data_IF_303759280494
#
_entry.id   IF_303759280494
#
_cell.length_a   1.000
_cell.length_b   1.000
_cell.length_c   1.000
_cell.angle_alpha   90.00
_cell.angle_beta   90.00
_cell.angle_gamma   90.00
#
_symmetry.space_group_name_H-M   'P 1'
#
loop_
_entity.id
_entity.type
_entity.pdbx_description
1 polymer ?
#
# COMPACT_ATOMS: atom_id res chain seq x y z
N UNK A 1 32.45 -14.44 -2.78
CA UNK A 1 31.13 -14.90 -3.23
C UNK A 1 30.25 -14.03 -2.07
N UNK A 2 29.74 -12.53 -2.39
CA UNK A 2 29.24 -12.26 -1.73
C UNK A 2 28.68 -10.95 -1.81
N UNK A 3 28.07 -10.72 -3.39
CA UNK A 3 27.26 -9.52 -3.63
C UNK A 3 26.18 -10.22 -4.61
N UNK A 4 25.93 -11.32 -5.43
CA UNK A 4 24.72 -11.50 -6.54
C UNK A 4 23.55 -12.10 -5.76
N UNK A 5 23.29 -12.31 -4.85
CA UNK A 5 22.11 -12.23 -3.82
C UNK A 5 21.75 -10.92 -3.82
N UNK A 6 22.15 -10.19 -3.21
CA UNK A 6 21.76 -8.50 -3.37
C UNK A 6 21.29 -7.56 -4.09
N UNK A 7 21.97 -7.74 -4.77
CA UNK A 7 21.62 -7.00 -6.48
C UNK A 7 19.67 -7.02 -6.98
N UNK A 8 19.91 -8.54 -6.71
CA UNK A 8 18.79 -9.05 -7.43
C UNK A 8 17.66 -8.92 -6.98
N UNK A 9 17.65 -8.65 -5.43
CA UNK A 9 16.94 -8.47 -4.20
C UNK A 9 16.28 -6.64 -4.35
N UNK A 10 17.62 -5.79 -4.73
CA UNK A 10 17.08 -4.44 -4.85
C UNK A 10 16.36 -4.48 -5.83
N UNK A 11 16.45 -4.72 -7.36
CA UNK A 11 16.45 -4.43 -8.45
C UNK A 11 14.98 -5.34 -8.41
N UNK A 12 13.94 -6.75 -7.94
CA UNK A 12 13.11 -6.73 -7.79
C UNK A 12 12.06 -5.60 -6.56
N UNK A 13 12.66 -5.11 -5.61
CA UNK A 13 11.83 -4.45 -5.25
C UNK A 13 11.40 -2.90 -5.55
N UNK A 14 12.77 -2.19 -6.37
CA UNK A 14 12.49 -1.37 -7.35
C UNK A 14 11.67 -1.37 -8.64
N UNK A 15 11.38 -2.59 -9.16
CA UNK A 15 10.77 -3.04 -10.35
C UNK A 15 8.82 -2.87 -9.87
N UNK A 16 8.79 -3.46 -8.31
CA UNK A 16 7.89 -3.67 -7.73
C UNK A 16 7.08 -2.14 -7.32
N UNK A 17 7.90 -1.57 -6.93
CA UNK A 17 7.50 0.00 -6.29
C UNK A 17 7.11 0.84 -7.67
N UNK A 18 7.58 0.35 -8.49
CA UNK A 18 6.91 1.31 -9.27
C UNK A 18 6.08 0.67 -10.88
N UNK A 19 5.77 -0.61 -10.50
CA UNK A 19 4.06 -1.04 -11.12
C UNK A 19 3.30 -1.13 -10.08
N UNK A 20 3.46 -0.83 -8.57
CA UNK A 20 2.38 -0.20 -7.95
C UNK A 20 2.17 1.38 -8.15
N UNK A 21 3.27 2.44 -8.44
CA UNK A 21 2.76 3.27 -8.68
C UNK A 21 2.14 3.73 -9.94
N UNK A 22 2.25 2.99 -10.91
CA UNK A 22 2.07 3.27 -12.27
C UNK A 22 0.53 2.62 -12.46
N UNK A 23 0.25 1.58 -11.87
CA UNK A 23 -1.26 0.67 -11.61
C UNK A 23 -2.26 1.85 -10.84
N UNK A 24 -1.49 2.83 -9.58
CA UNK A 24 -2.27 3.48 -8.82
C UNK A 24 -2.91 4.54 -10.10
N UNK A 25 -1.78 4.90 -10.58
CA UNK A 25 -2.03 6.16 -11.55
C UNK A 25 -3.04 5.42 -12.54
N UNK A 26 -3.01 4.59 -13.40
CA UNK A 26 -3.41 4.26 -14.76
C UNK A 26 -4.90 3.49 -14.37
N UNK A 27 -5.49 2.66 -13.21
CA UNK A 27 -6.13 2.60 -12.62
C UNK A 27 -6.35 0.78 -12.81
N UNK A 28 -5.12 0.47 -13.00
CA UNK A 28 -5.36 -1.15 -13.31
C UNK A 28 -5.34 -1.74 -12.06
N UNK A 29 -6.63 -2.02 -11.32
CA UNK A 29 -6.92 -2.35 -10.11
C UNK A 29 -6.82 -3.68 -9.46
N UNK A 30 -6.86 -4.83 -10.59
CA UNK A 30 -6.37 -6.06 -10.83
C UNK A 30 -4.47 -6.20 -10.78
N UNK A 31 -4.07 -5.51 -11.54
CA UNK A 31 -2.79 -5.64 -11.33
C UNK A 31 -1.58 -4.77 -10.14
N UNK A 32 -2.82 -3.58 -9.01
CA UNK A 32 -2.68 -3.12 -7.97
C UNK A 32 -2.84 -3.92 -7.02
N UNK A 33 -3.72 -4.87 -7.09
CA UNK A 33 -4.11 -5.82 -5.89
C UNK A 33 -3.55 -6.86 -5.93
N UNK A 34 -2.71 -7.42 -7.39
CA UNK A 34 -1.70 -8.28 -7.48
C UNK A 34 -0.38 -8.48 -7.15
N UNK A 35 0.03 -6.71 -7.14
CA UNK A 35 1.10 -6.39 -6.55
C UNK A 35 1.45 -6.11 -5.30
N UNK A 36 0.22 -5.63 -4.69
CA UNK A 36 -0.51 -5.36 -3.29
C UNK A 36 -0.15 -6.72 -2.59
N UNK A 37 -0.58 -7.67 -2.99
CA UNK A 37 -0.49 -9.00 -2.18
C UNK A 37 0.53 -9.60 -1.95
N UNK A 38 1.67 -8.71 -2.91
CA UNK A 38 3.27 -9.62 -2.65
C UNK A 38 3.78 -8.37 -1.58
N UNK A 39 3.48 -6.85 -1.55
CA UNK A 39 3.71 -6.35 -0.69
C UNK A 39 3.77 -6.99 0.80
N UNK A 40 4.62 -6.55 1.66
CA UNK A 40 5.04 -7.23 3.04
C UNK A 40 4.02 -6.08 3.69
N UNK A 41 2.74 -7.06 5.03
CA UNK A 41 2.12 -6.11 6.08
C UNK A 41 2.78 -5.30 5.99
N UNK A 42 4.29 -5.69 6.94
CA UNK A 42 4.78 -4.41 7.77
C UNK A 42 5.18 -2.84 6.94
N UNK A 43 5.48 -3.33 5.31
CA UNK A 43 5.68 -1.96 4.63
C UNK A 43 4.29 -1.61 4.22
N UNK A 44 3.52 -2.31 3.98
CA UNK A 44 2.11 -1.89 4.04
C UNK A 44 1.12 -1.13 4.96
N UNK A 45 1.69 -1.12 6.21
CA UNK A 45 1.38 -0.61 7.37
C UNK A 45 2.30 1.02 7.10
N UNK A 46 3.34 0.91 6.98
CA UNK A 46 4.04 1.81 7.09
C UNK A 46 3.80 2.85 5.67
N UNK A 47 3.18 2.28 4.94
CA UNK A 47 2.88 3.07 3.68
C UNK A 47 1.44 3.82 4.42
N UNK A 48 0.58 3.37 4.96
CA UNK A 48 -0.90 3.58 5.55
C UNK A 48 -0.86 4.58 6.47
N UNK A 49 0.28 4.53 7.18
CA UNK A 49 0.77 5.33 8.61
C UNK A 49 1.54 6.68 7.52
N UNK A 50 2.45 6.57 6.34
CA UNK A 50 2.63 7.72 6.04
C UNK A 50 1.28 8.71 5.34
N UNK A 51 0.25 8.13 4.47
CA UNK A 51 -1.14 8.27 4.10
C UNK A 51 -1.48 9.05 5.37
N UNK A 52 -1.91 8.51 6.29
CA UNK A 52 -2.40 9.29 7.43
C UNK A 52 -1.57 9.92 8.17
N UNK A 53 -0.69 10.38 8.52
CA UNK A 53 0.37 11.23 8.81
C UNK A 53 0.04 12.71 7.80
N UNK A 54 0.61 12.47 6.28
CA UNK A 54 0.93 13.21 5.47
C UNK A 54 -0.47 13.95 4.64
N UNK A 55 -1.53 13.06 4.72
CA UNK A 55 -2.68 13.18 3.69
C UNK A 55 -3.86 12.51 4.61
N UNK A 56 -4.39 13.13 5.81
CA UNK A 56 -5.23 12.82 6.09
C UNK A 56 -6.57 12.68 5.12
N UNK A 57 -6.52 13.45 4.40
CA UNK A 57 -8.43 13.24 3.60
C UNK A 57 -8.08 12.10 2.77
N UNK A 58 -7.01 11.50 2.29
CA UNK A 58 -6.76 10.14 1.38
C UNK A 58 -7.27 9.31 2.55
N UNK A 59 -6.33 9.36 3.91
CA UNK A 59 -6.94 8.13 4.92
C UNK A 59 -8.58 8.07 5.38
N UNK A 60 -9.18 8.90 4.69
CA UNK A 60 -10.24 9.04 5.16
C UNK A 60 -11.25 8.64 4.20
N UNK A 61 -10.49 8.34 2.63
CA UNK A 61 -11.06 8.29 1.43
C UNK A 61 -10.92 6.31 1.37
N UNK A 62 -9.99 6.06 1.79
CA UNK A 62 -9.23 4.38 1.42
C UNK A 62 -9.94 3.29 2.86
N UNK A 63 -10.35 2.32 2.84
CA UNK A 63 -10.52 1.39 3.79
C UNK A 63 -12.35 1.90 4.47
N UNK A 64 -12.63 2.72 3.73
CA UNK A 64 -13.99 3.63 4.83
C UNK A 64 -14.74 2.24 4.81
N UNK A 65 -15.04 1.57 5.99
CA UNK A 65 -16.12 0.95 6.73
C UNK A 65 -17.59 1.22 6.14
N UNK A 66 -18.49 0.50 6.26
CA UNK A 66 -19.74 1.25 5.47
C UNK A 66 -21.05 0.81 6.35
N UNK A 67 -22.26 1.45 6.67
CA UNK A 67 -23.03 1.26 7.52
C UNK A 67 -23.94 -0.23 6.88
N UNK A 68 -24.65 -0.22 7.94
CA UNK A 68 -25.87 -1.08 7.80
C UNK A 68 -27.16 0.01 9.00
N UNK A 69 -28.08 0.42 7.88
CA UNK A 69 -28.55 1.93 8.29
C UNK A 69 -28.01 3.05 8.97
N UNK A 70 -28.08 2.99 10.42
CA UNK A 70 -27.12 3.85 11.02
C UNK A 70 -25.90 3.92 11.45
N UNK A 71 -25.37 2.76 11.59
CA UNK A 71 -24.49 1.48 12.08
C UNK A 71 -23.11 1.66 11.56
N UNK A 72 -22.08 1.75 11.40
CA UNK A 72 -20.87 1.18 10.49
C UNK A 72 -20.47 0.29 11.51
N UNK A 73 -20.12 -0.81 10.89
CA UNK A 73 -19.05 -2.02 10.89
C UNK A 73 -17.67 -1.38 11.88
N UNK A 74 -17.26 -2.08 12.86
CA UNK A 74 -16.33 -1.76 13.50
C UNK A 74 -14.75 -2.26 13.38
N UNK A 75 -13.52 -2.06 12.63
CA UNK A 75 -12.69 -2.98 12.50
C UNK A 75 -12.06 -3.94 13.53
N UNK A 76 -11.52 -4.68 13.57
CA UNK A 76 -11.02 -5.73 14.88
C UNK A 76 -9.92 -6.78 13.73
N UNK A 77 -9.80 -7.94 14.79
CA UNK A 77 -8.38 -8.92 14.45
C UNK A 77 -9.06 -9.68 13.53
N UNK A 78 -10.54 -10.29 13.73
CA UNK A 78 -10.95 -10.94 12.72
C UNK A 78 -12.87 -10.53 13.00
N UNK A 79 -13.20 -11.04 11.51
CA UNK A 79 -14.73 -10.60 11.29
C UNK A 79 -15.15 -11.66 12.10
N UNK A 80 -16.44 -11.13 13.26
CA UNK A 80 -17.82 -11.36 14.01
C UNK A 80 -18.36 -10.62 13.68
N UNK A 81 -19.17 -10.27 11.80
CA UNK A 81 -20.13 -9.16 11.68
C UNK A 81 -21.37 -10.23 11.09
N UNK A 82 -22.20 -10.76 12.49
CA UNK A 82 -23.30 -11.77 12.72
C UNK A 82 -24.54 -11.08 13.43
N UNK A 83 -25.49 -11.33 12.84
CA UNK A 83 -26.75 -11.02 13.89
C UNK A 83 -26.94 -12.37 14.78
N UNK A 84 -26.40 -12.21 15.90
CA UNK A 84 -26.27 -13.01 17.23
C UNK A 84 -26.21 -12.55 18.37
N UNK A 85 -26.27 -13.16 19.87
CA UNK A 85 -26.92 -12.42 20.61
C UNK A 85 -25.77 -11.48 21.23
N UNK A 86 -24.42 -11.39 20.50
CA UNK A 86 -23.80 -10.33 20.80
C UNK A 86 -23.58 -9.21 20.11
N UNK A 87 -24.57 -9.51 19.17
CA UNK A 87 -25.02 -8.25 17.84
C UNK A 87 -23.71 -7.62 17.58
N UNK A 88 -22.65 -8.41 17.17
CA UNK A 88 -21.11 -7.80 16.64
C UNK A 88 -21.44 -7.64 15.65
N UNK A 89 -20.57 -6.38 15.51
CA UNK A 89 -20.37 -5.37 13.59
C UNK A 89 -19.03 -5.46 13.57
N UNK A 90 -18.14 -6.42 13.39
CA UNK A 90 -16.71 -6.48 13.75
C UNK A 90 -16.01 -7.12 12.43
N UNK A 91 -15.37 -6.36 11.88
CA UNK A 91 -14.90 -6.60 9.90
C UNK A 91 -13.10 -6.75 10.21
N UNK A 92 -12.67 -7.39 9.70
CA UNK A 92 -11.30 -7.35 9.65
C UNK A 92 -10.94 -7.26 8.05
N UNK A 93 -12.37 -6.94 6.85
CA UNK A 93 -12.12 -7.16 5.50
C UNK A 93 -12.26 -5.18 5.44
N UNK A 94 -11.26 -4.88 4.54
CA UNK A 94 -10.97 -3.17 4.45
C UNK A 94 -11.80 -2.77 3.74
N UNK A 95 -12.99 -1.73 3.44
CA UNK A 95 -14.17 -1.22 3.34
C UNK A 95 -15.36 -2.01 4.00
N UNK A 96 -15.47 -2.80 4.35
CA UNK A 96 -16.21 -3.73 4.65
C UNK A 96 -17.74 -3.03 5.44
N UNK A 97 -18.99 -4.02 4.98
CA UNK A 97 -20.19 -3.06 5.53
C UNK A 97 -21.00 -3.95 7.29
N UNK A 98 -21.20 -3.24 7.76
CA UNK A 98 -22.17 -4.14 8.90
C UNK A 98 -23.02 -4.52 8.17
N UNK A 99 -23.42 -6.13 8.48
CA UNK A 99 -24.40 -6.97 7.74
C UNK A 99 -26.05 -6.97 8.59
N UNK A 100 -26.55 -5.90 9.16
CA UNK A 100 -27.16 -5.60 10.08
C UNK A 100 -27.50 -4.71 11.18
N UNK A 101 -28.85 -4.20 12.20
CA UNK A 101 -28.45 -3.13 12.83
C UNK A 101 -27.80 -3.03 14.43
N UNK A 102 -26.61 -4.04 14.16
CA UNK A 102 -26.05 -4.11 15.63
C UNK A 102 -25.91 -2.93 16.24
N UNK A 103 -26.10 -3.19 17.98
CA UNK A 103 -25.24 -1.94 18.90
C UNK A 103 -23.97 -1.77 19.06
N UNK A 104 -23.25 -2.58 18.75
CA UNK A 104 -21.58 -2.96 18.97
C UNK A 104 -21.00 -2.36 17.43
N UNK A 105 -21.82 -1.63 16.51
CA UNK A 105 -21.13 -0.90 15.76
C UNK A 105 -20.97 0.86 15.85
N UNK A 106 -20.03 1.14 14.84
CA UNK A 106 -19.52 2.66 15.17
C UNK A 106 -20.72 3.50 14.47
N UNK A 107 -21.31 4.71 15.14
CA UNK A 107 -21.75 5.72 14.64
C UNK A 107 -21.22 7.12 13.06
N UNK A 108 -19.39 6.42 13.31
CA UNK A 108 -18.77 7.06 11.97
C UNK A 108 -18.00 5.80 11.82
N UNK A 109 -17.87 5.82 10.18
CA UNK A 109 -16.87 5.61 9.54
C UNK A 109 -15.57 4.98 10.51
N UNK A 110 -15.29 3.64 9.99
CA UNK A 110 -13.20 3.63 10.49
C UNK A 110 -12.47 3.78 9.00
N UNK A 111 -11.54 4.19 8.72
CA UNK A 111 -10.49 4.73 7.80
C UNK A 111 -9.47 3.64 7.81
N UNK A 112 -8.47 4.26 7.08
CA UNK A 112 -7.37 3.37 6.90
C UNK A 112 -6.53 2.79 7.95
N UNK A 113 -6.48 4.42 8.87
CA UNK A 113 -5.46 4.22 10.00
C UNK A 113 -6.11 3.58 10.84
N UNK A 114 -7.60 3.28 10.87
CA UNK A 114 -8.24 1.96 11.76
C UNK A 114 -8.11 0.89 11.20
N UNK A 115 -8.25 0.76 10.24
CA UNK A 115 -7.74 -0.58 9.45
C UNK A 115 -6.36 -1.60 9.62
N UNK A 116 -5.16 -0.44 10.22
CA UNK A 116 -3.72 -0.96 10.12
C UNK A 116 -3.59 -0.87 11.75
N UNK A 117 -4.34 0.26 12.83
CA UNK A 117 -4.48 -0.36 14.36
C UNK A 117 -5.36 -1.59 14.48
N UNK A 118 -6.36 -1.61 14.53
CA UNK A 118 -7.40 -2.67 14.47
C UNK A 118 -7.24 -3.91 14.10
N UNK A 119 -6.98 -4.42 12.38
CA UNK A 119 -7.05 -5.26 11.64
C UNK A 119 -5.57 -6.14 11.64
N UNK A 120 -4.81 -4.94 10.94
CA UNK A 120 -3.43 -5.25 10.50
C UNK A 120 -2.39 -5.50 11.95
N UNK A 121 -2.24 -4.93 12.71
CA UNK A 121 -1.93 -4.95 13.73
C UNK A 121 -0.25 -3.57 13.52
N UNK A 122 0.14 -3.12 14.51
CA UNK A 122 1.31 -2.30 13.94
C UNK A 122 2.27 -3.04 13.62
N UNK A 123 2.65 -4.64 13.85
CA UNK A 123 3.54 -5.06 13.01
C UNK A 123 3.28 -5.88 11.67
N UNK A 124 1.74 -5.68 11.27
CA UNK A 124 1.61 -6.03 9.72
C UNK A 124 0.96 -7.50 9.54
N UNK A 125 1.15 -8.21 10.76
CA UNK A 125 1.19 -10.18 10.69
C UNK A 125 -0.44 -10.33 10.68
N UNK A 126 -1.26 -9.55 11.18
CA UNK A 126 -2.74 -9.57 10.99
C UNK A 126 -3.96 -10.51 9.86
N UNK A 127 -3.74 -9.73 9.08
CA UNK A 127 -4.99 -9.65 8.17
C UNK A 127 -4.30 -9.13 6.74
N UNK A 128 -2.98 -9.39 6.57
CA UNK A 128 -2.42 -8.64 5.06
C UNK A 128 -1.45 -10.28 4.94
N UNK A 129 -2.08 -10.37 3.42
CA UNK A 129 -3.25 -9.49 2.46
C UNK A 129 -4.86 -10.10 2.52
N UNK A 130 -4.74 -11.13 3.20
CA UNK A 130 -5.87 -11.82 3.64
C UNK A 130 -6.84 -11.79 4.99
N UNK A 131 -8.40 -11.59 4.78
CA UNK A 131 -8.53 -11.23 6.11
C UNK A 131 -9.01 -12.85 7.17
N UNK A 132 -9.64 -12.65 8.26
CA UNK A 132 -9.55 -14.04 9.13
C UNK A 132 -11.35 -13.58 9.68
N UNK A 133 -11.91 -14.55 9.64
CA UNK A 133 -13.46 -14.61 10.25
C UNK A 133 -13.40 -15.72 10.80
N UNK A 134 -14.44 -15.56 12.01
CA UNK A 134 -15.42 -16.41 12.78
C UNK A 134 -16.24 -17.61 11.72
N UNK A 135 -16.33 -18.73 11.69
CA UNK A 135 -17.31 -19.90 10.70
C UNK A 135 -18.39 -19.06 10.34
N UNK A 136 -19.09 -18.13 10.53
CA UNK A 136 -20.24 -17.55 10.27
C UNK A 136 -19.87 -16.08 10.28
N UNK A 137 -19.14 -15.76 10.64
CA UNK A 137 -18.59 -14.21 10.29
C UNK A 137 -18.80 -13.84 8.47
N UNK A 138 -19.36 -12.49 8.76
CA UNK A 138 -19.65 -12.22 7.17
C UNK A 138 -19.20 -10.38 7.01
N UNK A 139 -18.08 -10.73 6.08
CA UNK A 139 -17.57 -11.72 4.87
C UNK A 139 -16.87 -12.51 5.48
N UNK A 140 -16.70 -13.68 5.03
CA UNK A 140 -15.68 -14.65 4.69
C UNK A 140 -14.55 -14.27 4.41
N UNK A 141 -12.92 -14.71 4.44
CA UNK A 141 -12.16 -14.70 4.32
C UNK A 141 -11.61 -15.19 2.37
N UNK A 142 -11.56 -14.69 1.76
CA UNK A 142 -10.99 -15.01 0.30
C UNK A 142 -9.74 -14.38 -0.03
N UNK A 143 -8.76 -15.24 -1.01
CA UNK A 143 -7.68 -15.27 -1.17
C UNK A 143 -7.67 -13.52 -1.75
N UNK A 144 -6.08 -12.69 -1.07
CA UNK A 144 -6.19 -11.32 -0.90
C UNK A 144 -7.58 -10.18 -0.85
N UNK A 145 -8.22 -10.47 -0.63
CA UNK A 145 -9.71 -9.78 0.10
C UNK A 145 -9.14 -8.37 0.81
N UNK A 146 -7.97 -8.18 1.54
CA UNK A 146 -7.56 -7.17 1.51
C UNK A 146 -6.87 -6.15 0.60
N UNK A 147 -5.92 -7.23 -0.10
CA UNK A 147 -4.76 -6.10 -0.95
C UNK A 147 -6.36 -5.95 -2.38
N UNK A 148 -6.92 -6.54 -2.46
CA UNK A 148 -8.41 -6.25 -3.70
C UNK A 148 -9.19 -4.78 -2.95
N UNK A 149 -9.32 -5.13 -1.94
CA UNK A 149 -10.18 -4.10 -1.22
C UNK A 149 -9.42 -2.58 -1.70
N UNK A 150 -8.28 -2.81 -1.05
CA UNK A 150 -7.29 -2.09 -0.66
C UNK A 150 -7.20 -1.10 -2.07
N UNK A 151 -6.79 -1.93 -3.47
CA UNK A 151 -6.53 -1.91 -4.67
C UNK A 151 -7.88 -1.42 -5.59
N UNK A 152 -9.09 -1.27 -4.87
CA UNK A 152 -10.11 -1.17 -5.34
C UNK A 152 -10.27 0.52 -4.75
N UNK A 153 -10.28 0.73 -3.67
CA UNK A 153 -10.25 2.32 -3.12
C UNK A 153 -9.24 3.15 -3.79
N UNK A 154 -7.92 2.36 -3.91
CA UNK A 154 -6.89 3.22 -4.56
C UNK A 154 -7.06 3.79 -5.77
N UNK A 155 -7.54 2.99 -6.83
CA UNK A 155 -8.13 3.30 -8.18
C UNK A 155 -8.88 4.14 -8.32
N UNK A 156 -10.31 4.01 -6.84
CA UNK A 156 -10.87 5.40 -7.11
C UNK A 156 -10.74 6.66 -6.64
N UNK A 157 -9.66 7.34 -6.32
CA UNK A 157 -9.12 8.35 -6.14
C UNK A 157 -9.23 9.35 -6.69
N UNK A 158 -9.26 10.46 -6.65
CA UNK A 158 -8.60 11.61 -8.03
C UNK A 158 -7.28 11.28 -8.50
N UNK A 159 -7.13 11.66 -9.50
CA UNK A 159 -5.80 11.96 -10.39
C UNK A 159 -4.51 12.15 -9.23
N UNK A 160 -5.15 13.37 -8.70
CA UNK A 160 -3.93 14.23 -8.18
C UNK A 160 -3.47 13.06 -6.85
N UNK A 161 -4.64 12.95 -6.15
CA UNK A 161 -4.69 11.81 -4.68
C UNK A 161 -3.70 10.48 -5.43
N UNK A 162 -4.16 9.92 -6.78
CA UNK A 162 -3.46 8.72 -7.32
C UNK A 162 -1.61 8.70 -7.52
N UNK A 163 -1.57 10.66 -7.78
CA UNK A 163 -0.12 10.89 -7.65
C UNK A 163 0.66 10.72 -6.25
N UNK A 164 0.08 11.20 -5.47
CA UNK A 164 0.08 11.56 -3.80
C UNK A 164 0.85 9.69 -3.40
N UNK A 165 -0.39 9.15 -3.80
CA UNK A 165 -0.69 7.68 -3.19
C UNK A 165 0.93 6.45 -4.12
N UNK A 166 1.02 7.04 -5.16
CA UNK A 166 1.57 6.37 -5.97
C UNK A 166 3.12 6.43 -5.58
N UNK A 167 3.47 8.11 -5.36
CA UNK A 167 4.91 8.69 -4.92
C UNK A 167 5.18 8.06 -3.70
N UNK A 168 4.16 8.05 -2.63
CA UNK A 168 4.46 7.38 -1.23
C UNK A 168 4.34 5.87 -1.17
N UNK A 169 3.60 5.09 -2.09
CA UNK A 169 4.37 3.71 -2.51
C UNK A 169 5.22 3.19 -2.75
N UNK A 170 5.93 4.08 -3.68
CA UNK A 170 7.24 4.19 -4.07
C UNK A 170 8.07 4.56 -3.04
N UNK A 171 8.30 5.40 -2.57
CA UNK A 171 8.75 5.95 -0.99
C UNK A 171 9.53 4.71 -0.27
N UNK A 172 7.76 4.09 0.23
CA UNK A 172 7.74 3.41 1.29
C UNK A 172 8.21 2.08 1.31
N UNK A 173 8.28 1.35 -0.33
CA UNK A 173 8.18 0.06 -0.47
C UNK A 173 9.84 -0.82 -1.42
N UNK A 174 10.25 0.89 -1.86
CA UNK A 174 11.93 0.87 -2.47
C UNK A 174 12.55 0.64 -1.04
N UNK A 175 11.61 0.78 0.13
CA UNK A 175 13.06 0.98 1.15
C UNK A 175 13.83 2.48 1.05
N UNK A 176 12.79 3.34 1.48
CA UNK A 176 13.71 4.67 2.22
C UNK A 176 14.74 4.66 3.23
N UNK A 177 15.46 3.44 3.54
CA UNK A 177 16.80 3.98 4.41
C UNK A 177 17.11 4.81 3.69
N UNK A 178 16.84 5.97 4.28
CA UNK A 178 17.72 6.98 4.03
C UNK A 178 19.56 6.70 4.47
N UNK A 179 20.44 6.45 3.68
CA UNK A 179 21.73 6.21 3.81
C UNK A 179 21.92 7.70 4.08
N UNK A 180 22.02 7.79 5.21
CA UNK A 180 22.59 8.84 5.95
C UNK A 180 23.95 9.25 5.53
N UNK A 181 23.57 10.13 4.25
CA UNK A 181 24.67 10.26 4.51
C UNK A 181 25.50 11.19 4.95
N UNK A 182 26.79 10.67 5.56
CA UNK A 182 27.50 11.77 6.25
C UNK A 182 28.40 12.14 5.97
N UNK A 183 27.87 12.99 5.64
CA UNK A 183 29.08 14.03 4.47
C UNK A 183 29.34 13.51 3.36
N UNK A 184 29.05 14.59 1.78
CA UNK A 184 30.00 14.56 0.53
C UNK A 184 30.67 15.17 1.27
N UNK A 185 32.40 14.86 1.17
CA UNK A 185 32.98 15.66 1.21
C UNK A 185 33.23 15.81 -0.48
N UNK A 186 33.92 17.30 -0.62
CA UNK A 186 33.49 18.51 -1.99
C UNK A 186 34.51 17.76 -2.77
N UNK A 187 34.98 16.42 -2.74
CA UNK A 187 35.65 16.50 -4.00
C UNK A 187 35.01 16.15 -5.02
N UNK A 188 34.60 16.72 -6.12
CA UNK A 188 33.91 16.93 -7.13
C UNK A 188 34.19 15.38 -8.01
N UNK A 189 32.72 15.22 -8.36
CA UNK A 189 31.77 14.12 -9.44
C UNK A 189 32.90 14.82 -10.72
N UNK A 190 33.91 14.61 -11.00
CA UNK A 190 34.25 15.04 -12.50
C UNK A 190 33.24 14.36 -13.39
N UNK A 191 32.31 14.80 -13.98
CA UNK A 191 31.95 13.58 -14.81
C UNK A 191 32.17 13.83 -16.24
N UNK A 192 33.24 12.80 -17.40
CA UNK A 192 34.05 13.39 -18.24
C UNK A 192 33.08 12.56 -19.58
N UNK A 193 32.29 13.91 -20.07
CA UNK A 193 31.14 14.17 -20.81
C UNK A 193 32.08 14.67 -22.23
N UNK A 194 32.90 13.65 -22.53
CA UNK A 194 33.46 14.02 -23.51
C UNK A 194 33.96 12.71 -25.07
N UNK A 195 32.74 12.13 -25.21
CA UNK A 195 32.87 10.95 -26.35
C UNK A 195 31.67 11.33 -26.66
N UNK A 196 31.40 12.26 -28.00
CA UNK A 196 31.56 12.22 -29.43
C UNK A 196 31.18 13.10 -30.27
N UNK A 197 32.01 13.33 -30.97
CA UNK A 197 31.61 14.20 -32.25
C UNK A 197 32.93 15.14 -32.87
N UNK A 198 32.90 15.26 -33.58
CA UNK A 198 33.46 16.19 -34.88
C UNK A 198 35.33 16.17 -34.48
N UNK A 199 35.92 15.15 -35.50
CA UNK A 199 36.26 16.35 -37.25
C UNK A 199 36.67 15.52 -37.97
N UNK A 200 36.01 15.17 -38.96
CA UNK A 200 37.02 15.48 -40.98
C UNK A 200 38.00 14.95 -40.62
N UNK A 201 38.15 14.20 -41.66
CA UNK A 201 39.93 13.81 -41.99
C UNK A 201 40.56 14.67 -42.91
N UNK A 202 41.68 14.00 -42.64
CA UNK A 202 42.89 14.81 -43.35
C UNK A 202 43.77 13.64 -43.66
N UNK A 203 43.69 12.82 -44.96
CA UNK A 203 44.56 12.14 -45.64
C UNK A 203 45.63 12.90 -46.00
N UNK A 204 47.15 11.93 -45.63
CA UNK A 204 48.27 12.13 -47.18
C UNK A 204 48.62 10.91 -47.38
N UNK A 205 48.83 10.63 -48.53
CA UNK A 205 49.38 9.93 -49.59
C UNK A 205 50.30 9.99 -49.57
N UNK A 206 51.57 8.81 -50.19
CA UNK A 206 52.84 7.94 -49.17
C UNK A 206 54.39 8.63 -49.46
#
# INVERSE_FOLDING_TARGET
RKSIIRENEVDTVYLLAKELAYDVVTGQTDNLAAALAKTSGKDFVQFAKAVGVSHPDIDNKVCGTKPHTNKYAQYAGKTNNKNSTDNDLKVAVCGATATFAGSSGRSTAHVLKDFVRETLKEDGNGNWPTSTAETDGTPQPKTNDNAKAVAGDLTKLTTEEKTIVAGLLAKTIEGGEVVEIRSVSSTSVMVNACYDLLSEGLGVVP
#
